data_IF_264617333033
#
_entry.id   IF_264617333033
#
_cell.length_a   1.000
_cell.length_b   1.000
_cell.length_c   1.000
_cell.angle_alpha   90.00
_cell.angle_beta   90.00
_cell.angle_gamma   90.00
#
_symmetry.space_group_name_H-M   'P 1'
#
loop_
_entity.id
_entity.type
_entity.pdbx_description
1 polymer ?
#
# COMPACT_ATOMS: atom_id res chain seq x y z
N UNK A 1 -2.59 16.16 -17.29
CA UNK A 1 -1.82 15.77 -17.35
C UNK A 1 -0.30 16.37 -18.79
N UNK A 2 -1.54 16.54 -20.15
CA UNK A 2 -0.97 17.17 -21.26
C UNK A 2 -1.01 18.82 -20.95
N UNK A 3 -1.24 19.62 -20.39
CA UNK A 3 -1.11 21.07 -20.64
C UNK A 3 0.53 21.40 -19.37
N UNK A 4 0.71 19.73 -18.01
CA UNK A 4 1.83 20.30 -17.04
C UNK A 4 3.09 19.89 -17.94
N UNK A 5 2.54 18.80 -19.21
CA UNK A 5 3.77 18.33 -20.14
C UNK A 5 4.28 19.50 -20.64
N UNK A 6 3.11 19.88 -21.25
CA UNK A 6 3.74 21.38 -22.42
C UNK A 6 4.76 22.91 -21.54
N UNK A 7 3.77 22.47 -20.43
CA UNK A 7 4.85 23.85 -19.63
C UNK A 7 6.15 23.25 -19.11
N UNK A 8 6.32 21.83 -19.66
CA UNK A 8 7.42 21.12 -18.23
C UNK A 8 8.46 21.57 -19.73
N UNK A 9 7.90 20.74 -21.00
CA UNK A 9 8.66 20.81 -21.95
C UNK A 9 8.85 21.98 -22.89
N UNK A 10 8.15 23.08 -22.77
CA UNK A 10 8.31 24.10 -23.65
C UNK A 10 7.62 24.16 -24.70
N UNK A 11 6.58 23.12 -25.46
CA UNK A 11 6.05 22.62 -26.38
C UNK A 11 4.84 23.27 -26.69
N UNK A 12 5.03 24.51 -27.61
CA UNK A 12 4.11 25.51 -28.21
C UNK A 12 3.73 26.61 -27.10
N UNK A 13 4.50 26.43 -25.84
CA UNK A 13 4.62 27.39 -24.82
C UNK A 13 6.06 27.85 -24.44
N UNK A 14 5.94 28.87 -23.34
CA UNK A 14 7.33 28.88 -22.34
C UNK A 14 7.51 28.10 -21.90
N UNK A 15 8.53 27.39 -21.31
CA UNK A 15 9.29 26.67 -20.22
C UNK A 15 8.93 26.94 -18.92
N UNK A 16 8.22 26.71 -17.90
CA UNK A 16 7.74 26.81 -16.62
C UNK A 16 7.30 25.80 -15.63
N UNK A 17 8.61 25.33 -14.92
CA UNK A 17 8.59 24.29 -14.02
C UNK A 17 6.83 24.95 -13.06
N UNK A 18 6.47 26.05 -12.39
CA UNK A 18 5.40 26.48 -11.45
C UNK A 18 4.29 26.62 -12.46
N UNK A 19 4.27 26.73 -13.52
CA UNK A 19 2.98 26.06 -14.52
C UNK A 19 2.92 24.44 -14.38
N UNK A 20 3.71 23.86 -15.09
CA UNK A 20 4.10 22.39 -14.89
C UNK A 20 3.34 21.85 -13.62
N UNK A 21 3.50 22.38 -12.29
CA UNK A 21 3.58 21.79 -10.95
C UNK A 21 2.34 22.07 -10.44
N UNK A 22 1.35 23.41 -11.19
CA UNK A 22 0.12 23.48 -10.79
C UNK A 22 -0.69 22.60 -11.49
N UNK A 23 -0.33 22.49 -12.72
CA UNK A 23 -1.04 21.57 -13.97
C UNK A 23 -1.11 19.57 -12.84
N UNK A 24 0.31 19.61 -12.62
CA UNK A 24 0.64 18.04 -12.16
C UNK A 24 -0.32 17.99 -10.80
N UNK A 25 -0.21 18.80 -9.69
CA UNK A 25 -0.83 18.82 -8.33
C UNK A 25 -2.14 19.12 -8.38
N UNK A 26 -2.72 18.86 -9.74
CA UNK A 26 -4.30 18.75 -9.91
C UNK A 26 -4.52 17.49 -10.34
N UNK A 27 -3.57 16.84 -11.05
CA UNK A 27 -3.80 15.30 -10.93
C UNK A 27 -3.59 14.65 -9.74
N UNK A 28 -2.44 15.14 -9.18
CA UNK A 28 -1.74 14.44 -7.94
C UNK A 28 -3.23 13.86 -6.83
N UNK A 29 -3.94 15.00 -7.08
CA UNK A 29 -4.85 14.77 -5.91
C UNK A 29 -6.18 14.09 -6.36
N UNK A 30 -6.54 14.09 -8.07
CA UNK A 30 -6.95 13.01 -7.84
C UNK A 30 -7.07 11.99 -7.92
N UNK A 31 -5.65 11.30 -8.08
CA UNK A 31 -5.39 9.88 -7.88
C UNK A 31 -4.79 9.47 -6.26
N UNK A 32 -4.58 10.76 -5.49
CA UNK A 32 -4.66 10.46 -3.82
C UNK A 32 -5.93 10.49 -3.76
N UNK A 33 -7.18 10.90 -3.94
CA UNK A 33 -8.43 10.80 -3.66
C UNK A 33 -8.77 9.14 -4.50
N UNK A 34 -8.40 8.63 -5.03
CA UNK A 34 -8.98 7.59 -5.75
C UNK A 34 -8.50 6.28 -4.74
N UNK A 35 -6.87 6.71 -4.10
CA UNK A 35 -6.03 5.84 -3.95
C UNK A 35 -6.58 5.93 -2.46
N UNK A 36 -7.31 6.53 -1.22
CA UNK A 36 -7.81 6.73 -0.69
C UNK A 36 -9.38 6.12 -0.79
N UNK A 37 -9.88 5.96 -1.52
CA UNK A 37 -11.50 5.34 -1.97
C UNK A 37 -10.90 3.28 -2.01
N UNK A 38 -9.54 3.58 -2.01
CA UNK A 38 -9.45 1.84 -2.34
C UNK A 38 -8.73 1.44 -3.74
N UNK A 39 -8.51 2.35 -4.56
CA UNK A 39 -7.45 2.41 -5.91
C UNK A 39 -6.20 1.50 -5.27
N UNK A 40 -5.72 1.53 -6.64
CA UNK A 40 -4.11 0.87 -6.39
C UNK A 40 -3.33 1.52 -5.51
N UNK A 41 -2.57 1.23 -4.38
CA UNK A 41 -1.63 1.95 -3.90
C UNK A 41 -0.05 1.91 -4.50
N UNK A 42 0.18 1.31 -5.30
CA UNK A 42 1.51 0.75 -6.21
C UNK A 42 1.28 1.48 -7.83
N UNK A 43 2.19 2.32 -8.37
CA UNK A 43 2.41 2.46 -9.78
C UNK A 43 2.88 1.28 -10.47
N UNK A 44 1.76 1.04 -11.28
CA UNK A 44 2.08 0.17 -12.25
C UNK A 44 2.80 0.72 -13.74
N UNK A 45 3.99 0.27 -14.21
CA UNK A 45 4.14 0.49 -15.54
C UNK A 45 3.83 0.05 -16.33
N UNK A 46 3.00 0.12 -17.42
CA UNK A 46 2.54 -0.92 -18.18
C UNK A 46 2.87 0.05 -19.98
N UNK A 47 4.15 -0.91 -20.61
CA UNK A 47 4.38 -0.51 -22.20
C UNK A 47 2.96 -0.38 -23.12
N UNK A 48 2.56 0.56 -23.62
CA UNK A 48 1.31 0.32 -24.36
C UNK A 48 1.39 -0.16 -25.49
N UNK A 49 2.72 -0.35 -26.65
CA UNK A 49 3.21 -1.02 -27.92
C UNK A 49 3.09 -2.63 -27.09
N UNK A 50 3.05 -3.26 -25.91
CA UNK A 50 2.89 -4.15 -25.94
C UNK A 50 1.37 -4.84 -25.89
N UNK A 51 0.73 -4.21 -25.50
CA UNK A 51 -0.79 -4.07 -25.27
C UNK A 51 -1.33 -4.03 -26.79
N UNK A 52 -0.53 -3.09 -27.76
CA UNK A 52 -1.29 -3.36 -28.86
C UNK A 52 -0.82 -4.10 -29.88
N UNK A 53 0.73 -4.32 -29.55
CA UNK A 53 1.44 -5.88 -30.21
C UNK A 53 0.52 -7.40 -30.25
N UNK A 54 0.18 -7.13 -28.83
CA UNK A 54 -0.58 -8.75 -28.03
C UNK A 54 -1.51 -8.72 -27.21
N UNK A 55 -2.73 -8.33 -27.87
CA UNK A 55 -3.73 -7.87 -27.14
C UNK A 55 -4.49 -9.20 -26.48
N UNK A 56 -3.82 -10.13 -26.18
CA UNK A 56 -4.05 -11.24 -25.65
C UNK A 56 -3.22 -11.84 -25.26
N UNK A 57 -1.63 -11.24 -24.98
CA UNK A 57 -0.55 -11.54 -24.13
C UNK A 57 -0.70 -11.37 -22.69
N UNK A 58 -0.91 -12.03 -21.90
CA UNK A 58 -1.23 -11.97 -20.97
C UNK A 58 -0.23 -11.33 -19.59
N UNK A 59 -0.08 -10.52 -19.69
CA UNK A 59 0.97 -9.31 -19.23
C UNK A 59 0.38 -8.98 -17.92
N UNK A 60 0.19 -10.00 -17.00
CA UNK A 60 -0.55 -10.04 -15.48
C UNK A 60 -1.33 -11.33 -15.67
N UNK A 61 -2.53 -11.59 -16.37
CA UNK A 61 -2.89 -12.60 -16.48
C UNK A 61 -2.10 -13.79 -15.58
N UNK A 62 -2.83 -14.79 -15.01
CA UNK A 62 -2.43 -15.65 -14.62
C UNK A 62 -3.08 -16.81 -15.32
N UNK A 63 -2.38 -17.84 -16.29
CA UNK A 63 -2.51 -18.93 -16.50
C UNK A 63 -3.94 -19.53 -15.88
N UNK A 64 -4.89 -19.78 -16.54
CA UNK A 64 -6.12 -20.78 -16.09
C UNK A 64 -5.22 -22.41 -15.51
N UNK A 65 -4.01 -22.83 -16.29
CA UNK A 65 -4.00 -23.94 -15.82
C UNK A 65 -2.96 -23.76 -14.37
N UNK A 66 -2.35 -23.17 -14.12
CA UNK A 66 -1.17 -22.44 -12.89
C UNK A 66 -2.33 -22.53 -12.02
N UNK A 67 -3.44 -21.36 -12.17
CA UNK A 67 -4.66 -21.40 -11.02
C UNK A 67 -5.10 -22.40 -10.73
N UNK A 68 -5.47 -23.69 -11.01
CA UNK A 68 -5.83 -25.00 -11.44
C UNK A 68 -4.93 -25.67 -10.58
N UNK A 69 -3.67 -25.89 -10.68
CA UNK A 69 -2.27 -26.15 -9.80
C UNK A 69 -2.32 -25.48 -8.70
N UNK A 70 -2.30 -24.49 -8.00
CA UNK A 70 -2.34 -23.60 -6.90
C UNK A 70 -3.53 -24.48 -6.34
N UNK A 71 -4.99 -24.40 -6.93
CA UNK A 71 -5.78 -24.76 -5.99
C UNK A 71 -5.41 -26.25 -6.03
N UNK A 72 -5.43 -26.98 -6.25
CA UNK A 72 -4.68 -28.48 -6.44
C UNK A 72 -3.60 -28.69 -5.18
N UNK A 73 -2.87 -27.60 -5.03
CA UNK A 73 -1.80 -28.09 -3.88
C UNK A 73 -2.75 -26.74 -2.51
N UNK A 74 -3.29 -26.07 -2.73
CA UNK A 74 -4.13 -25.63 -1.24
C UNK A 74 -4.97 -26.84 -0.98
N UNK A 75 -5.74 -27.59 -1.78
CA UNK A 75 -6.49 -28.80 -1.46
C UNK A 75 -5.88 -29.89 -0.52
N UNK A 76 -4.87 -30.18 -1.37
CA UNK A 76 -3.55 -30.73 -0.51
C UNK A 76 -2.76 -30.62 0.84
N UNK A 77 -3.35 -29.14 1.10
CA UNK A 77 -3.18 -28.77 2.08
C UNK A 77 -1.64 -27.51 2.50
N UNK A 78 -1.19 -27.48 0.95
CA UNK A 78 0.38 -25.95 0.74
C UNK A 78 -0.45 -25.11 1.33
N UNK A 79 0.18 -24.54 2.22
CA UNK A 79 0.03 -23.65 3.39
C UNK A 79 0.44 -21.85 2.25
N UNK A 80 1.42 -22.14 1.47
CA UNK A 80 1.70 -21.06 0.68
C UNK A 80 0.52 -21.14 -0.08
N UNK A 81 0.45 -21.72 -1.20
CA UNK A 81 -0.81 -21.85 -1.72
C UNK A 81 -2.18 -21.43 -1.48
N UNK A 82 -2.25 -21.77 -0.26
CA UNK A 82 -3.56 -21.07 0.27
C UNK A 82 -3.13 -19.67 0.60
N UNK A 83 -2.59 -19.30 1.25
CA UNK A 83 -2.05 -17.99 1.39
C UNK A 83 -2.38 -17.27 0.06
N UNK A 84 -1.26 -17.72 -1.17
CA UNK A 84 -0.96 -16.83 -2.53
C UNK A 84 -2.64 -16.95 -2.99
N UNK A 85 -3.56 -17.99 -2.93
CA UNK A 85 -5.11 -18.09 -3.49
C UNK A 85 -5.66 -17.02 -2.62
N UNK A 86 -5.31 -16.92 -1.60
CA UNK A 86 -6.37 -16.35 -0.69
C UNK A 86 -5.99 -14.89 -0.90
N UNK A 87 -4.82 -14.13 -1.11
CA UNK A 87 -4.60 -13.02 -2.02
C UNK A 87 -4.97 -13.00 -3.10
N UNK A 88 -5.26 -13.53 -3.55
CA UNK A 88 -5.45 -13.33 -5.18
C UNK A 88 -7.23 -13.25 -5.55
N UNK A 89 -7.67 -14.28 -4.86
CA UNK A 89 -9.41 -13.84 -4.41
C UNK A 89 -9.72 -12.43 -3.44
N UNK A 90 -8.80 -12.25 -2.63
CA UNK A 90 -9.01 -10.87 -1.83
C UNK A 90 -9.17 -9.64 -2.96
N UNK A 91 -7.97 -9.58 -3.57
CA UNK A 91 -7.52 -8.31 -4.06
C UNK A 91 -8.49 -8.41 -5.39
N UNK A 92 -8.48 -9.75 -6.21
CA UNK A 92 -8.56 -9.73 -7.38
C UNK A 92 -7.47 -9.41 -8.39
N UNK A 93 -7.94 -9.57 -9.62
CA UNK A 93 -6.94 -8.98 -10.63
C UNK A 93 -6.09 -10.56 -11.43
N UNK A 94 -5.21 -10.16 -12.20
CA UNK A 94 -4.82 -11.16 -12.72
C UNK A 94 -5.65 -12.36 -13.47
N UNK A 95 -7.19 -11.90 -13.80
CA UNK A 95 -7.84 -12.96 -14.39
C UNK A 95 -9.15 -13.57 -13.42
N UNK A 96 -8.72 -13.30 -12.16
CA UNK A 96 -8.98 -14.05 -11.13
C UNK A 96 -10.38 -12.63 -10.50
N UNK A 97 -11.39 -13.50 -10.56
CA UNK A 97 -12.02 -12.16 -9.71
C UNK A 97 -12.34 -12.23 -8.67
N UNK A 98 -12.38 -11.39 -7.57
CA UNK A 98 -12.14 -10.95 -6.09
C UNK A 98 -13.62 -12.06 -5.70
N UNK A 99 -13.27 -12.28 -4.56
CA UNK A 99 -14.29 -13.61 -3.87
C UNK A 99 -13.82 -13.42 -2.23
N UNK A 100 -14.17 -12.65 -1.95
CA UNK A 100 -14.04 -12.42 -0.56
C UNK A 100 -13.99 -14.17 0.45
N UNK A 101 -15.11 -14.74 0.04
CA UNK A 101 -15.69 -15.85 0.57
C UNK A 101 -14.58 -16.68 0.36
N UNK A 102 -13.76 -17.32 -0.66
CA UNK A 102 -12.71 -17.95 -1.07
C UNK A 102 -11.40 -17.47 -0.26
N UNK A 103 -11.44 -16.28 -0.50
CA UNK A 103 -10.29 -15.80 0.21
C UNK A 103 -10.64 -15.89 1.94
N UNK A 104 -11.48 -15.56 2.67
CA UNK A 104 -11.43 -16.11 4.03
C UNK A 104 -11.13 -17.41 4.39
N UNK A 105 -11.73 -18.48 3.82
CA UNK A 105 -11.79 -20.13 3.21
C UNK A 105 -10.62 -20.31 3.47
N UNK A 106 -9.49 -19.99 2.59
CA UNK A 106 -7.60 -20.16 2.04
C UNK A 106 -6.95 -19.15 3.71
N UNK A 107 -7.46 -18.28 4.04
CA UNK A 107 -6.49 -17.72 5.05
C UNK A 107 -7.09 -18.12 6.09
N UNK A 108 -8.23 -18.85 6.36
CA UNK A 108 -8.64 -19.56 7.57
C UNK A 108 -8.23 -21.04 8.33
N UNK A 109 -8.05 -21.49 7.02
CA UNK A 109 -7.03 -23.16 6.80
C UNK A 109 -5.68 -22.43 6.75
N UNK A 110 -5.33 -22.01 6.26
CA UNK A 110 -3.60 -21.50 6.46
C UNK A 110 -3.15 -20.97 7.86
N UNK A 111 -4.19 -20.15 8.18
CA UNK A 111 -4.03 -19.60 10.03
C UNK A 111 -4.30 -20.25 10.75
N UNK A 112 -4.88 -21.65 10.63
CA UNK A 112 -5.01 -22.33 11.78
C UNK A 112 -3.80 -23.89 12.10
N UNK A 113 -2.97 -23.12 10.70
CA UNK A 113 -1.40 -24.17 10.66
C UNK A 113 -0.46 -23.22 11.48
N UNK A 114 -1.22 -22.21 11.42
CA UNK A 114 -0.07 -21.14 12.25
C UNK A 114 0.55 -19.57 10.99
N UNK A 115 0.19 -20.15 10.14
CA UNK A 115 0.94 -19.22 9.16
C UNK A 115 0.10 -17.67 9.56
N UNK A 116 1.17 -17.00 10.00
CA UNK A 116 1.49 -14.96 10.47
C UNK A 116 0.88 -14.59 8.93
N UNK A 117 0.88 -14.60 7.99
CA UNK A 117 0.57 -13.63 6.40
C UNK A 117 -1.26 -14.06 6.67
N UNK A 118 -1.15 -14.97 6.72
CA UNK A 118 -3.08 -15.85 6.60
C UNK A 118 -3.56 -15.08 7.95
N UNK A 119 -3.04 -14.87 9.41
CA UNK A 119 -3.53 -14.62 10.36
C UNK A 119 -3.33 -13.13 10.20
N UNK A 120 -2.64 -12.14 9.14
CA UNK A 120 -2.82 -10.69 9.60
C UNK A 120 -3.79 -10.05 7.98
N UNK A 121 -3.96 -11.17 7.12
CA UNK A 121 -5.04 -10.86 6.19
C UNK A 121 -6.36 -11.38 7.17
N UNK A 122 -6.46 -12.41 7.48
CA UNK A 122 -8.11 -12.08 8.22
C UNK A 122 -7.84 -10.83 8.96
N UNK A 123 -7.22 -10.70 9.83
CA UNK A 123 -7.08 -9.24 10.77
C UNK A 123 -7.08 -7.69 10.22
N UNK A 124 -6.88 -8.02 8.93
CA UNK A 124 -7.74 -7.21 7.83
C UNK A 124 -8.62 -6.84 7.44
N UNK A 125 -8.88 -8.55 6.98
CA UNK A 125 -9.98 -8.31 6.40
C UNK A 125 -11.45 -7.77 7.42
N UNK A 126 -11.32 -8.78 9.08
CA UNK A 126 -11.97 -8.29 10.18
C UNK A 126 -12.31 -6.55 10.75
N UNK A 127 -10.66 -6.10 10.32
CA UNK A 127 -10.77 -4.25 10.69
C UNK A 127 -11.71 -3.55 9.52
N UNK A 128 -11.60 -3.94 8.16
CA UNK A 128 -12.23 -3.19 7.16
C UNK A 128 -13.79 -3.76 7.24
N UNK A 129 -13.89 -5.18 7.12
CA UNK A 129 -15.28 -5.40 7.55
C UNK A 129 -15.34 -5.57 5.72
N UNK A 130 -16.91 -5.92 5.64
CA UNK A 130 -17.19 -6.54 3.84
C UNK A 130 -18.49 -7.24 4.03
N UNK A 131 -18.73 -7.90 2.49
CA UNK A 131 -19.78 -9.13 2.49
C UNK A 131 -19.75 -9.74 3.25
N UNK A 132 -18.67 -10.53 3.45
CA UNK A 132 -18.79 -12.32 4.26
C UNK A 132 -18.36 -12.16 6.00
N UNK A 133 -17.46 -11.06 6.20
CA UNK A 133 -17.40 -10.86 7.49
C UNK A 133 -18.02 -9.36 8.33
N UNK A 134 -18.18 -9.30 9.28
CA UNK A 134 -18.59 -8.50 9.77
C UNK A 134 -17.82 -7.61 10.58
N UNK A 135 -17.70 -6.09 10.57
CA UNK A 135 -16.36 -5.84 11.34
C UNK A 135 -16.06 -5.67 12.10
N UNK A 136 -14.73 -6.32 13.21
CA UNK A 136 -14.80 -6.42 14.50
C UNK A 136 -13.55 -6.19 14.95
N UNK A 137 -13.20 -5.22 15.40
CA UNK A 137 -11.99 -4.99 16.41
C UNK A 137 -10.96 -5.69 16.81
N UNK A 138 -12.07 -6.18 18.02
CA UNK A 138 -11.63 -7.18 18.35
C UNK A 138 -10.82 -8.35 18.04
N UNK A 139 -11.65 -8.59 17.27
CA UNK A 139 -10.99 -10.05 16.09
C UNK A 139 -9.99 -9.99 15.14
N UNK A 140 -9.75 -8.49 14.61
CA UNK A 140 -8.76 -7.65 14.10
C UNK A 140 -7.76 -7.32 15.09
N UNK A 141 -7.65 -7.09 16.21
CA UNK A 141 -6.83 -7.17 17.11
C UNK A 141 -6.05 -8.48 17.24
N UNK A 142 -7.05 -8.98 18.08
CA UNK A 142 -6.63 -10.76 17.87
C UNK A 142 -5.73 -11.32 16.60
N UNK A 143 -6.20 -11.35 15.83
CA UNK A 143 -5.28 -12.11 14.67
C UNK A 143 -4.08 -11.14 14.12
N UNK A 144 -4.00 -9.37 14.42
CA UNK A 144 -2.66 -8.94 13.88
C UNK A 144 -2.15 -9.38 15.53
N UNK A 145 -2.66 -9.31 16.64
CA UNK A 145 -1.30 -9.46 17.68
C UNK A 145 -0.55 -10.97 17.39
N UNK A 146 -1.42 -11.92 17.04
CA UNK A 146 -1.43 -13.53 16.73
C UNK A 146 0.12 -13.08 15.67
N UNK A 147 -0.52 -12.38 14.52
CA UNK A 147 0.91 -12.14 13.34
C UNK A 147 1.97 -11.40 13.98
N UNK A 148 1.65 -10.17 14.66
CA UNK A 148 3.21 -9.68 15.17
C UNK A 148 3.86 -10.59 15.95
N UNK A 149 3.34 -11.06 17.19
CA UNK A 149 4.36 -11.57 17.43
C UNK A 149 5.30 -12.89 16.92
N UNK A 150 4.76 -13.48 15.60
CA UNK A 150 5.36 -14.24 14.85
C UNK A 150 6.24 -13.23 14.00
N UNK A 151 6.57 -12.01 14.15
CA UNK A 151 7.37 -11.27 13.46
C UNK A 151 6.78 -10.61 12.06
N UNK A 152 5.61 -10.88 11.93
CA UNK A 152 4.85 -10.75 10.85
C UNK A 152 5.14 -9.18 10.72
N UNK A 153 5.63 -8.45 9.53
CA UNK A 153 5.54 -7.17 9.15
C UNK A 153 4.09 -6.48 8.82
N UNK A 154 3.18 -7.29 8.15
CA UNK A 154 1.45 -6.81 8.08
C UNK A 154 1.13 -6.74 9.39
N UNK A 155 0.92 -7.64 10.10
CA UNK A 155 0.42 -7.51 11.42
C UNK A 155 0.45 -6.44 12.48
N UNK A 156 2.30 -6.29 12.32
CA UNK A 156 2.94 -5.01 12.96
C UNK A 156 2.36 -4.03 12.55
N UNK A 157 1.81 -3.74 11.05
CA UNK A 157 1.64 -2.47 10.81
C UNK A 157 0.37 -2.42 10.84
N UNK A 158 -0.71 -3.48 11.09
CA UNK A 158 -1.69 -3.80 11.49
C UNK A 158 -2.27 -3.19 12.95
N UNK A 159 -1.67 -3.64 13.97
CA UNK A 159 -1.62 -3.07 15.07
C UNK A 159 -1.01 -1.69 15.21
N UNK A 160 -0.17 -1.23 14.51
CA UNK A 160 0.19 0.29 14.42
C UNK A 160 -0.85 1.09 14.06
N UNK A 161 -1.80 0.68 12.95
CA UNK A 161 -3.00 1.10 12.49
C UNK A 161 -4.22 1.61 13.52
N UNK A 162 -4.19 0.36 14.14
CA UNK A 162 -5.10 0.22 15.55
C UNK A 162 -4.97 0.82 16.44
N UNK A 163 -3.78 1.39 17.08
CA UNK A 163 -3.18 2.01 18.28
C UNK A 163 -2.90 3.22 17.67
N UNK A 164 -2.64 3.89 16.53
CA UNK A 164 -2.95 5.43 15.40
C UNK A 164 -4.31 5.95 15.71
N UNK A 165 -5.39 5.02 15.53
CA UNK A 165 -6.72 5.24 15.24
C UNK A 165 -7.52 5.21 16.63
N UNK A 166 -7.38 4.31 17.50
CA UNK A 166 -7.96 4.05 18.75
C UNK A 166 -8.83 2.81 18.62
N UNK A 167 -8.54 2.17 17.65
CA UNK A 167 -9.50 0.78 16.54
C UNK A 167 -9.30 -0.57 17.60
N UNK A 168 -10.20 -0.41 18.54
CA UNK A 168 -10.50 -1.96 19.41
C UNK A 168 -9.43 -1.70 20.33
N UNK A 169 -8.71 -0.66 20.65
CA UNK A 169 -7.73 -0.01 22.00
C UNK A 169 -7.83 0.88 22.62
N UNK A 170 -7.57 1.77 22.97
CA UNK A 170 -6.81 3.02 23.35
C UNK A 170 -5.96 3.78 22.36
N UNK A 171 -6.62 4.96 22.12
CA UNK A 171 -5.39 5.39 21.35
C UNK A 171 -4.01 5.65 21.65
N UNK A 172 -3.03 5.03 20.89
CA UNK A 172 -1.67 5.70 21.83
C UNK A 172 -0.77 5.48 20.73
N UNK A 173 -0.48 6.96 20.35
CA UNK A 173 0.88 7.21 19.43
C UNK A 173 2.15 6.77 19.78
N UNK A 174 2.99 6.30 20.66
CA UNK A 174 4.18 6.00 21.01
C UNK A 174 4.08 4.05 20.63
N UNK A 175 2.81 3.65 20.73
CA UNK A 175 2.52 1.98 20.53
C UNK A 175 2.66 1.81 19.08
N UNK A 176 2.38 3.12 18.62
CA UNK A 176 1.87 3.45 16.98
C UNK A 176 2.98 3.41 15.97
N UNK A 177 4.16 3.99 16.89
CA UNK A 177 4.98 4.04 16.16
C UNK A 177 6.19 3.04 16.44
N UNK A 178 5.97 2.38 17.19
CA UNK A 178 6.94 1.62 18.02
C UNK A 178 6.97 0.10 16.93
N UNK A 179 5.64 -0.24 16.32
CA UNK A 179 4.87 -1.31 15.28
C UNK A 179 5.47 -0.73 13.90
N UNK A 180 5.14 0.52 13.85
CA UNK A 180 5.14 0.76 12.48
C UNK A 180 6.98 0.83 12.35
N UNK A 181 7.45 1.20 12.84
CA UNK A 181 8.94 0.86 13.15
C UNK A 181 9.28 -0.27 12.87
N UNK A 182 8.78 -1.52 13.63
CA UNK A 182 9.77 -2.71 13.45
C UNK A 182 8.53 -3.33 12.06
N UNK A 183 7.80 -2.66 11.03
CA UNK A 183 6.88 -3.21 10.36
C UNK A 183 8.02 -2.64 8.88
N UNK A 184 8.25 -1.49 9.11
CA UNK A 184 9.62 -0.52 7.98
C UNK A 184 10.93 -0.74 8.17
N UNK A 185 11.30 -1.37 9.30
CA UNK A 185 12.77 -2.38 9.36
C UNK A 185 12.89 -3.61 8.54
N UNK A 186 11.55 -4.40 8.65
CA UNK A 186 11.20 -5.40 7.46
C UNK A 186 11.10 -4.88 6.02
N UNK A 187 11.22 -3.52 5.49
CA UNK A 187 10.83 -3.09 4.09
C UNK A 187 9.58 -3.21 3.94
N UNK A 188 8.25 -3.18 5.46
CA UNK A 188 7.24 -2.87 4.47
C UNK A 188 6.62 -1.53 4.28
N UNK A 189 6.27 -1.20 3.51
CA UNK A 189 6.19 -0.10 2.71
C UNK A 189 5.18 0.61 3.41
N UNK A 190 4.06 0.39 3.62
CA UNK A 190 2.46 1.08 4.81
C UNK A 190 3.50 1.27 5.83
N UNK A 191 4.02 0.40 6.43
CA UNK A 191 5.17 0.87 7.59
C UNK A 191 5.91 2.30 7.50
N UNK A 192 6.63 1.86 6.41
CA UNK A 192 7.51 3.39 5.43
C UNK A 192 6.70 4.64 5.98
N UNK A 193 5.35 4.70 4.72
CA UNK A 193 4.82 5.32 4.80
C UNK A 193 4.52 6.17 6.32
N UNK A 194 3.61 5.06 6.91
CA UNK A 194 3.22 5.93 8.47
C UNK A 194 4.03 6.34 9.02
N UNK A 195 5.42 6.12 9.50
CA UNK A 195 6.71 6.15 9.94
C UNK A 195 6.74 8.08 9.12
N UNK A 196 7.12 7.80 7.89
CA UNK A 196 7.13 8.91 7.46
C UNK A 196 5.57 10.43 7.99
N UNK A 197 4.86 9.84 7.64
CA UNK A 197 3.65 10.58 8.38
C UNK A 197 3.98 11.15 9.26
N UNK A 198 3.97 10.27 10.48
CA UNK A 198 4.29 10.33 12.40
C UNK A 198 5.58 11.51 12.56
N UNK A 199 6.88 11.84 11.78
CA UNK A 199 7.69 12.39 11.28
C UNK A 199 7.42 13.62 11.02
N UNK A 200 6.73 13.62 9.94
CA UNK A 200 6.00 14.88 9.72
C UNK A 200 5.16 15.76 10.51
N UNK A 201 4.49 14.94 11.12
CA UNK A 201 3.23 15.73 12.10
C UNK A 201 3.52 15.85 13.36
N UNK A 202 4.50 15.23 13.93
CA UNK A 202 4.83 15.00 15.16
C UNK A 202 3.97 13.87 16.28
N UNK A 203 4.01 12.98 15.82
CA UNK A 203 2.57 12.15 16.23
C UNK A 203 3.22 10.95 16.78
N UNK A 204 3.64 11.05 18.21
CA UNK A 204 4.20 9.78 19.12
C UNK A 204 5.94 10.03 19.05
N UNK A 205 6.07 10.82 18.21
CA UNK A 205 7.31 10.94 17.95
C UNK A 205 8.10 12.56 17.87
N UNK A 206 9.02 13.15 18.12
CA UNK A 206 9.20 14.64 17.76
C UNK A 206 9.45 14.91 16.31
N UNK A 207 8.56 15.93 16.02
CA UNK A 207 8.36 16.49 14.66
C UNK A 207 9.83 16.66 13.92
N UNK A 208 10.53 15.83 12.68
CA UNK A 208 11.26 15.68 12.14
C UNK A 208 11.09 15.42 11.14
N UNK A 209 11.45 16.34 9.89
CA UNK A 209 10.86 16.40 8.52
C UNK A 209 12.01 15.72 7.47
N UNK A 210 13.51 15.61 7.80
CA UNK A 210 14.58 14.85 7.50
C UNK A 210 13.95 13.26 7.81
N UNK A 211 13.95 12.78 8.73
CA UNK A 211 13.18 11.60 9.20
C UNK A 211 11.59 11.53 7.58
N UNK A 212 11.18 12.31 8.08
CA UNK A 212 9.93 11.80 7.05
C UNK A 212 10.37 11.78 5.76
N UNK A 213 11.46 12.78 4.82
CA UNK A 213 11.60 12.54 3.57
C UNK A 213 12.19 11.80 4.01
N UNK A 214 13.19 11.08 4.55
CA UNK A 214 13.40 9.70 4.05
C UNK A 214 12.93 8.29 4.11
N UNK A 215 11.94 7.99 5.30
CA UNK A 215 10.60 7.24 4.88
C UNK A 215 9.62 7.11 4.06
N UNK A 216 9.27 8.20 3.67
CA UNK A 216 9.22 8.68 1.97
C UNK A 216 9.63 8.17 0.88
N UNK A 217 11.21 8.66 1.02
CA UNK A 217 12.03 8.01 -0.06
C UNK A 217 11.72 6.54 -0.04
N UNK A 218 12.15 5.61 0.44
CA UNK A 218 12.10 4.39 1.39
C UNK A 218 10.34 4.08 0.33
N UNK A 219 9.50 4.40 1.28
CA UNK A 219 7.96 4.06 0.36
C UNK A 219 8.09 4.26 -1.15
N UNK A 220 8.52 5.40 -1.30
CA UNK A 220 8.10 5.91 -2.97
C UNK A 220 9.24 5.12 -3.66
N UNK A 221 10.59 4.76 -4.01
CA UNK A 221 11.60 3.57 -4.35
C UNK A 221 10.61 1.91 -4.68
N UNK A 222 9.84 1.74 -3.37
CA UNK A 222 8.66 0.36 -3.59
C UNK A 222 7.56 0.80 -4.54
N UNK A 223 7.30 2.37 -4.92
CA UNK A 223 6.27 2.73 -5.97
C UNK A 223 5.08 2.86 -4.90
N UNK A 224 5.23 3.56 -4.25
CA UNK A 224 3.82 3.07 -3.60
C UNK A 224 3.52 5.10 -3.50
N UNK A 225 2.67 5.12 -4.23
CA UNK A 225 1.77 6.86 -5.23
C UNK A 225 1.98 7.51 -3.53
N UNK A 226 0.74 7.28 -2.82
CA UNK A 226 1.36 8.53 -1.25
C UNK A 226 2.39 8.68 -0.91
N UNK A 227 3.25 8.33 -0.99
CA UNK A 227 4.69 8.49 -0.99
C UNK A 227 5.52 9.54 -1.53
N UNK A 228 5.33 9.27 -3.14
CA UNK A 228 5.21 10.11 -4.32
C UNK A 228 4.84 11.52 -4.02
N UNK A 229 3.77 11.55 -3.85
CA UNK A 229 2.63 12.79 -3.63
C UNK A 229 3.43 13.45 -2.31
N UNK A 230 3.59 12.69 -1.16
CA UNK A 230 3.92 13.69 0.27
C UNK A 230 5.44 14.19 -0.50
N UNK A 231 6.06 12.86 -0.68
CA UNK A 231 7.74 13.88 -1.14
C UNK A 231 7.47 14.78 -2.28
N UNK A 232 6.87 14.88 -2.96
CA UNK A 232 6.51 15.76 -4.09
C UNK A 232 6.38 16.91 -3.14
N UNK A 233 5.29 17.24 -2.66
CA UNK A 233 5.07 18.46 -1.47
C UNK A 233 6.14 18.87 -0.71
N UNK A 234 6.51 17.92 -0.23
CA UNK A 234 7.87 18.19 0.79
C UNK A 234 8.87 19.07 -0.31
N UNK A 235 9.34 18.77 -1.51
CA UNK A 235 9.91 19.57 -2.37
C UNK A 235 9.35 20.36 -2.98
N UNK A 236 8.24 20.95 -3.01
CA UNK A 236 7.45 21.74 -3.87
C UNK A 236 7.39 22.96 -2.61
N UNK A 237 7.25 22.90 -1.18
CA UNK A 237 7.31 23.79 -0.03
C UNK A 237 8.13 24.45 0.42
N UNK A 238 9.49 23.24 0.38
CA UNK A 238 11.02 23.43 1.26
C UNK A 238 10.54 22.73 2.52
N UNK A 239 9.70 21.97 2.79
CA UNK A 239 9.55 22.08 3.70
C UNK A 239 10.53 20.15 4.68
N UNK A 240 11.28 20.79 5.44
CA UNK A 240 12.51 20.08 5.74
C UNK A 240 13.83 19.77 4.66
N UNK A 241 13.27 20.70 4.01
CA UNK A 241 14.51 20.53 2.66
C UNK A 241 14.69 21.72 1.59
N UNK A 242 15.27 22.31 0.66
CA UNK A 242 15.42 23.29 0.05
C UNK A 242 14.45 23.08 -1.21
N UNK A 243 13.80 24.17 -1.35
CA UNK A 243 12.33 24.32 -2.31
C UNK A 243 12.99 23.74 -3.64
N UNK A 244 12.29 22.93 -4.55
CA UNK A 244 13.12 22.53 -5.94
C UNK A 244 11.81 22.24 -6.40
N UNK A 245 11.38 23.26 -7.47
CA UNK A 245 9.94 22.75 -8.11
C UNK A 245 10.56 21.27 -9.25
N UNK A 246 11.87 21.39 -9.69
CA UNK A 246 12.46 20.05 -10.95
C UNK A 246 12.14 19.14 -10.02
N UNK A 247 12.88 19.04 -8.61
CA UNK A 247 12.74 17.62 -7.98
C UNK A 247 11.57 16.97 -7.31
N UNK A 248 10.68 18.23 -7.60
CA UNK A 248 9.01 17.92 -7.24
C UNK A 248 7.99 17.82 -8.05
N UNK A 249 8.64 17.95 -9.59
CA UNK A 249 7.83 17.26 -10.79
C UNK A 249 8.38 16.62 -11.57
N UNK A 250 9.50 15.86 -10.85
CA UNK A 250 10.23 14.48 -11.29
C UNK A 250 10.05 13.52 -10.18
N UNK A 251 9.36 13.59 -9.11
CA UNK A 251 9.20 12.61 -8.21
C UNK A 251 7.53 12.28 -8.67
#
# INVERSE_FOLDING_TARGET
LVQGYRYWYGTSVLTSCEAALTYYRKVARVVEQDVNKGGSTVIQRVRLPDEAENPGSSLGLIDDDLIQYYQFLADKGDVQAQVGLGQLHYQGGRGVEQDHSRALGYFTQAANTGNANAMAFLGKMFLEGGPVVSQSNDTALKYFTMAADKGNAVGQSGLGLMYLHGKGVPKDYAKAFKYFLLAANQGWVDGQLQLGNMYYSGLGVSRDYKMAIKYYTLASQSGHVLAFYNLAQMHATGTGTVRSCNTAVEV
#
